data_IF_617515275533
#
_entry.id   IF_617515275533
#
_cell.length_a   1.000
_cell.length_b   1.000
_cell.length_c   1.000
_cell.angle_alpha   90.00
_cell.angle_beta   90.00
_cell.angle_gamma   90.00
#
_symmetry.space_group_name_H-M   'P 1'
#
loop_
_entity.id
_entity.type
_entity.pdbx_description
1 polymer ?
#
# COMPACT_ATOMS: atom_id res chain seq x y z
N UNK A 1 8.51 40.21 6.58
CA UNK A 1 9.85 39.46 5.64
C UNK A 1 10.01 38.34 6.67
N UNK A 2 9.23 37.45 6.03
CA UNK A 2 9.51 35.80 6.87
C UNK A 2 10.92 35.47 5.92
N UNK A 3 11.75 34.95 6.01
CA UNK A 3 12.87 34.54 5.45
C UNK A 3 12.43 32.59 5.39
N UNK A 4 12.75 32.28 4.09
CA UNK A 4 12.56 30.72 4.49
C UNK A 4 13.52 30.01 4.58
N UNK A 5 12.94 28.88 5.65
CA UNK A 5 13.63 28.25 6.37
C UNK A 5 14.20 26.88 5.54
N UNK A 6 15.17 27.12 4.79
CA UNK A 6 14.93 26.13 3.43
C UNK A 6 16.45 25.29 3.51
N UNK A 7 17.31 26.02 3.85
CA UNK A 7 18.80 25.69 3.28
C UNK A 7 19.97 25.27 4.34
N UNK A 8 19.56 23.95 5.08
CA UNK A 8 20.18 23.57 6.12
C UNK A 8 19.85 21.79 6.72
N UNK A 9 18.56 21.64 6.41
CA UNK A 9 18.23 20.02 6.02
C UNK A 9 18.41 19.05 5.20
N UNK A 10 18.89 19.48 3.94
CA UNK A 10 19.07 18.41 2.85
C UNK A 10 20.88 18.39 2.62
N UNK A 11 21.57 19.14 3.85
CA UNK A 11 23.28 19.02 3.08
C UNK A 11 23.75 17.60 4.32
N UNK A 12 23.27 17.25 5.08
CA UNK A 12 23.85 15.83 6.10
C UNK A 12 23.51 14.65 5.62
N UNK A 13 22.57 15.03 4.84
CA UNK A 13 21.84 13.38 4.49
C UNK A 13 22.08 13.51 2.94
N UNK A 14 22.08 14.32 2.09
CA UNK A 14 22.58 13.55 0.85
C UNK A 14 23.93 12.16 0.42
N UNK A 15 24.99 13.18 1.65
CA UNK A 15 26.39 12.54 1.25
C UNK A 15 26.52 11.43 1.72
N UNK A 16 26.12 10.80 2.28
CA UNK A 16 25.70 9.87 3.53
C UNK A 16 25.16 8.78 2.95
N UNK A 17 23.68 9.56 2.13
CA UNK A 17 22.56 8.81 1.10
C UNK A 17 23.50 7.94 -0.06
N UNK A 18 24.08 9.02 -0.46
CA UNK A 18 24.81 8.68 -2.10
C UNK A 18 26.00 7.60 -1.74
N UNK A 19 26.61 7.14 -1.10
CA UNK A 19 27.49 6.52 -1.01
C UNK A 19 26.79 4.41 -0.13
N UNK A 20 25.64 5.10 0.64
CA UNK A 20 25.14 3.77 0.80
C UNK A 20 24.71 2.64 0.07
N UNK A 21 25.00 1.71 0.27
CA UNK A 21 24.72 0.44 -0.28
C UNK A 21 23.43 0.69 -0.64
N UNK A 22 22.09 0.98 -0.09
CA UNK A 22 21.23 0.88 -0.78
C UNK A 22 20.74 1.84 -2.06
N UNK A 23 21.62 3.14 -2.47
CA UNK A 23 21.43 3.76 -3.56
C UNK A 23 22.04 2.76 -4.45
N UNK A 24 23.48 2.10 -4.66
CA UNK A 24 23.86 1.55 -5.26
C UNK A 24 22.86 0.69 -5.99
N UNK A 25 22.00 0.23 -4.88
CA UNK A 25 21.31 -1.10 -5.14
C UNK A 25 20.08 -0.44 -6.13
N UNK A 26 19.59 0.51 -5.80
CA UNK A 26 18.65 1.69 -6.55
C UNK A 26 19.35 1.91 -7.88
N UNK A 27 20.34 1.88 -8.25
CA UNK A 27 20.96 2.76 -9.20
C UNK A 27 20.70 1.80 -10.26
N UNK A 28 21.29 0.28 -9.44
CA UNK A 28 21.26 -1.14 -10.22
C UNK A 28 19.83 -1.56 -11.03
N UNK A 29 18.82 -1.16 -10.06
CA UNK A 29 17.27 -1.17 -11.09
C UNK A 29 17.11 -0.02 -11.75
N UNK A 30 17.96 1.22 -12.16
CA UNK A 30 17.60 2.83 -12.71
C UNK A 30 16.16 3.19 -11.73
N UNK A 31 16.41 3.06 -10.69
CA UNK A 31 15.42 3.97 -9.66
C UNK A 31 16.41 5.00 -9.01
N UNK A 32 15.70 6.11 -8.66
CA UNK A 32 16.35 7.23 -7.53
C UNK A 32 15.58 7.59 -6.73
N UNK A 33 16.21 8.04 -5.52
CA UNK A 33 15.32 8.25 -4.41
C UNK A 33 14.32 9.29 -4.74
N UNK A 34 13.35 9.33 -4.17
CA UNK A 34 12.17 10.30 -4.28
C UNK A 34 12.43 11.48 -2.88
N UNK A 35 12.04 13.17 -3.30
CA UNK A 35 12.61 13.58 -2.57
C UNK A 35 12.05 13.52 -0.75
N UNK A 36 10.51 12.87 -1.07
CA UNK A 36 9.62 12.33 0.36
C UNK A 36 9.91 11.56 1.08
N UNK A 37 10.87 10.66 0.17
CA UNK A 37 11.55 9.39 1.19
C UNK A 37 12.56 9.54 1.56
N UNK A 38 13.17 10.25 1.22
CA UNK A 38 14.50 11.54 1.86
C UNK A 38 13.98 12.15 3.02
N UNK A 39 13.18 13.09 3.42
CA UNK A 39 12.42 14.05 4.09
C UNK A 39 11.80 13.06 5.36
N UNK A 40 11.34 11.93 4.44
CA UNK A 40 10.52 11.38 5.80
C UNK A 40 11.38 10.46 6.16
N UNK A 41 12.62 9.59 5.44
CA UNK A 41 13.75 9.20 7.09
C UNK A 41 14.04 10.05 7.60
N UNK A 42 14.63 11.43 7.23
CA UNK A 42 15.32 12.25 8.25
C UNK A 42 14.29 12.98 9.11
N UNK A 43 13.42 13.22 8.91
CA UNK A 43 12.17 13.49 10.19
C UNK A 43 12.74 12.01 11.31
N UNK A 44 12.07 10.85 10.49
CA UNK A 44 12.16 9.96 11.77
C UNK A 44 13.34 9.61 12.27
N UNK A 45 14.30 9.78 11.51
CA UNK A 45 15.96 9.32 12.34
C UNK A 45 16.02 10.65 13.25
N UNK A 46 15.49 11.62 13.79
CA UNK A 46 15.06 12.51 13.89
C UNK A 46 14.26 12.44 15.67
N UNK A 47 13.78 11.44 15.34
CA UNK A 47 13.10 11.06 16.71
C UNK A 47 11.49 11.48 16.43
N UNK A 48 11.04 12.08 14.99
CA UNK A 48 9.67 12.63 14.98
C UNK A 48 8.86 11.76 14.49
N UNK A 49 7.27 11.99 14.90
CA UNK A 49 6.59 10.86 14.22
C UNK A 49 6.33 11.88 12.57
N UNK A 50 6.16 10.84 11.32
CA UNK A 50 5.88 11.42 10.82
C UNK A 50 4.86 10.93 9.71
N UNK A 51 3.86 11.94 9.29
CA UNK A 51 2.67 11.35 8.11
C UNK A 51 2.71 11.25 6.60
N UNK A 52 3.66 10.46 5.76
CA UNK A 52 4.01 10.60 4.56
C UNK A 52 2.23 10.21 3.46
N UNK A 53 2.55 11.40 2.75
CA UNK A 53 1.29 11.64 1.76
C UNK A 53 1.97 11.28 0.44
N UNK A 54 1.46 10.54 0.03
CA UNK A 54 2.59 10.23 -1.75
C UNK A 54 1.08 8.87 -2.19
N UNK A 55 0.91 9.12 -3.62
CA UNK A 55 -0.27 8.45 -4.57
C UNK A 55 0.65 6.65 -4.66
N UNK A 56 -0.40 6.22 -5.30
CA UNK A 56 0.31 4.46 -4.73
C UNK A 56 1.11 5.08 -6.43
N UNK A 57 2.24 3.68 -6.29
CA UNK A 57 3.25 3.78 -7.06
C UNK A 57 4.66 5.20 -6.40
N UNK A 58 4.44 5.98 -5.34
CA UNK A 58 5.32 6.59 -5.15
C UNK A 58 6.00 6.10 -4.23
N UNK A 59 6.26 4.97 -4.06
CA UNK A 59 7.47 4.49 -3.12
C UNK A 59 7.14 4.84 -1.67
N UNK A 60 6.14 4.77 -1.71
CA UNK A 60 5.43 5.31 0.25
C UNK A 60 5.92 4.15 1.08
N UNK A 61 6.18 2.70 0.72
CA UNK A 61 6.71 1.26 1.52
C UNK A 61 7.80 1.79 1.69
N UNK A 62 9.08 1.95 0.51
CA UNK A 62 10.29 2.23 0.79
C UNK A 62 10.33 3.56 1.55
N UNK A 63 10.04 4.61 1.46
CA UNK A 63 9.65 5.72 2.24
C UNK A 63 9.62 5.65 4.18
N UNK A 64 8.62 4.76 4.34
CA UNK A 64 8.65 3.90 5.59
C UNK A 64 9.81 3.34 6.28
N UNK A 65 10.54 2.61 5.14
CA UNK A 65 10.93 1.95 5.85
C UNK A 65 12.64 2.17 5.68
N UNK A 66 12.89 3.22 5.13
CA UNK A 66 13.81 3.44 5.24
C UNK A 66 14.89 3.76 5.87
N UNK A 67 14.10 4.89 6.87
CA UNK A 67 14.71 4.97 8.54
C UNK A 67 15.39 4.13 9.08
N UNK A 68 14.60 2.85 9.16
CA UNK A 68 14.88 1.32 10.00
C UNK A 68 16.37 1.01 9.26
N UNK A 69 16.27 1.03 7.83
CA UNK A 69 17.24 0.19 7.51
C UNK A 69 18.66 1.09 7.52
N UNK A 70 18.39 2.53 7.71
CA UNK A 70 19.70 3.21 7.69
C UNK A 70 20.02 3.27 8.97
N UNK A 71 19.42 2.84 10.14
CA UNK A 71 19.33 2.86 11.35
C UNK A 71 20.16 1.33 11.98
N UNK A 72 19.41 0.03 10.73
CA UNK A 72 20.12 -0.97 11.29
C UNK A 72 21.43 -1.02 10.80
N UNK A 73 21.61 -0.63 9.28
CA UNK A 73 23.06 -0.35 8.66
C UNK A 73 23.81 0.17 9.56
N UNK A 74 23.17 1.06 10.41
CA UNK A 74 24.58 1.41 11.33
C UNK A 74 24.46 1.35 12.88
N UNK A 75 23.81 0.60 13.11
CA UNK A 75 23.84 0.17 14.64
C UNK A 75 23.85 -1.17 15.05
N UNK A 76 23.43 -1.93 14.14
CA UNK A 76 22.90 -3.66 13.76
C UNK A 76 21.92 -4.16 14.36
N UNK A 77 21.57 -5.13 14.12
CA UNK A 77 20.47 -5.66 15.21
C UNK A 77 20.87 -6.02 16.39
N UNK A 78 19.89 -6.05 17.68
CA UNK A 78 19.70 -6.32 18.52
C UNK A 78 19.51 -7.85 19.15
N UNK A 79 19.01 -8.23 18.25
CA UNK A 79 18.04 -9.54 18.32
C UNK A 79 16.60 -9.18 18.94
N UNK A 80 16.07 -8.45 18.73
CA UNK A 80 15.21 -8.13 19.63
C UNK A 80 14.31 -7.30 18.27
N UNK A 81 12.13 -6.81 18.51
CA UNK A 81 11.62 -6.42 17.46
C UNK A 81 12.42 -5.39 17.26
N UNK A 82 12.72 -4.60 16.11
CA UNK A 82 13.32 -3.55 15.80
C UNK A 82 12.12 -2.36 15.19
N UNK A 83 11.77 -3.24 13.98
CA UNK A 83 10.58 -2.63 13.35
C UNK A 83 8.99 -3.04 13.10
N UNK A 84 8.02 -2.53 13.60
CA UNK A 84 6.64 -3.15 13.16
C UNK A 84 5.61 -2.82 12.49
N UNK A 85 5.49 -3.23 11.38
CA UNK A 85 4.57 -2.61 10.04
C UNK A 85 3.36 -3.57 10.44
N UNK A 86 2.59 -2.57 10.62
CA UNK A 86 0.87 -2.35 10.41
C UNK A 86 0.17 -2.78 9.47
N UNK A 87 -0.46 -3.38 8.58
CA UNK A 87 -0.90 -3.40 7.40
C UNK A 87 -2.80 -3.45 7.73
N UNK A 88 -3.31 -2.83 6.90
CA UNK A 88 -5.07 -3.17 7.34
C UNK A 88 -5.55 -4.55 6.29
N UNK A 89 -4.44 -5.11 5.31
CA UNK A 89 -5.04 -6.68 4.96
C UNK A 89 -3.42 -7.61 5.18
N UNK A 90 -4.16 -8.77 5.62
CA UNK A 90 -3.02 -9.66 5.42
C UNK A 90 -1.82 -10.11 4.26
N UNK A 91 -2.73 -9.75 2.36
CA UNK A 91 -2.05 -9.97 1.90
C UNK A 91 -1.24 -8.91 1.65
N UNK A 92 -1.08 -7.28 1.63
CA UNK A 92 -0.23 -6.49 2.00
C UNK A 92 1.08 -6.92 2.72
N UNK A 93 0.86 -7.06 4.33
CA UNK A 93 1.81 -7.54 4.53
C UNK A 93 2.96 -9.09 3.67
N UNK A 94 2.43 -9.85 2.98
CA UNK A 94 2.87 -10.91 2.52
C UNK A 94 3.94 -10.42 1.32
N UNK A 95 3.07 -9.08 0.55
CA UNK A 95 3.68 -8.16 -0.78
C UNK A 95 4.77 -7.32 -0.61
N UNK A 96 4.63 -7.15 1.24
CA UNK A 96 5.57 -5.93 1.42
C UNK A 96 6.52 -6.63 1.89
N UNK A 97 6.79 -8.00 2.38
CA UNK A 97 7.92 -8.80 2.66
C UNK A 97 8.30 -9.38 1.44
N UNK A 98 8.16 -9.27 0.17
CA UNK A 98 9.24 -9.83 -1.13
C UNK A 98 9.42 -8.12 -1.72
N UNK A 99 8.83 -6.87 -1.72
CA UNK A 99 9.03 -6.14 -1.57
C UNK A 99 10.16 -5.48 -0.98
N UNK A 100 10.49 -6.26 0.37
CA UNK A 100 11.53 -5.85 1.51
C UNK A 100 12.87 -6.25 1.51
N UNK A 101 12.21 -7.76 0.95
CA UNK A 101 13.19 -8.52 1.04
C UNK A 101 14.94 -8.56 -0.44
N UNK A 102 13.99 -7.98 -0.76
CA UNK A 102 14.74 -7.65 -2.20
C UNK A 102 16.12 -6.09 -1.70
N UNK A 103 15.82 -5.38 -1.22
CA UNK A 103 16.70 -4.39 -0.39
C UNK A 103 17.44 -4.68 0.36
N UNK A 104 16.97 -5.50 1.54
CA UNK A 104 17.86 -6.19 2.35
C UNK A 104 18.97 -6.95 2.11
N UNK A 105 18.31 -8.45 0.88
CA UNK A 105 19.49 -8.80 0.26
C UNK A 105 20.59 -7.96 -0.04
N UNK A 106 20.31 -7.20 -1.13
CA UNK A 106 21.19 -6.23 -1.30
C UNK A 106 22.00 -5.77 -0.40
N UNK A 107 22.02 -5.52 0.87
CA UNK A 107 22.20 -4.58 1.96
C UNK A 107 23.33 -5.95 2.97
N UNK A 108 23.06 -7.22 2.44
CA UNK A 108 23.40 -7.78 3.43
C UNK A 108 23.34 -7.86 4.73
N UNK A 109 22.25 -7.50 5.53
CA UNK A 109 21.98 -7.26 6.18
C UNK A 109 21.59 -8.29 7.06
N UNK A 110 22.27 -8.66 8.59
CA UNK A 110 21.71 -10.29 9.16
C UNK A 110 20.63 -10.09 9.87
N UNK A 111 19.68 -9.31 9.24
CA UNK A 111 18.02 -9.55 9.49
C UNK A 111 17.50 -10.44 9.43
N UNK A 112 16.13 -10.20 10.61
CA UNK A 112 15.24 -11.23 10.14
C UNK A 112 13.89 -10.40 9.81
N UNK A 113 13.31 -11.20 9.12
CA UNK A 113 11.64 -11.06 8.79
C UNK A 113 10.61 -11.34 8.83
N UNK A 114 9.72 -11.38 9.81
CA UNK A 114 8.80 -11.99 9.58
C UNK A 114 7.45 -11.51 9.59
N UNK A 115 6.55 -12.26 9.47
CA UNK A 115 5.01 -12.06 9.46
C UNK A 115 4.08 -12.75 10.34
N UNK A 116 3.14 -12.27 11.19
CA UNK A 116 2.02 -12.33 11.53
C UNK A 116 0.81 -12.12 11.61
N UNK A 117 -0.21 -12.69 11.30
CA UNK A 117 -1.43 -12.44 10.77
C UNK A 117 -2.06 -14.02 11.24
N UNK A 118 -3.93 -13.30 11.48
CA UNK A 118 -4.58 -14.97 11.22
C UNK A 118 -4.46 -16.33 10.91
N UNK A 119 -3.52 -16.21 9.65
CA UNK A 119 -3.28 -17.62 8.93
C UNK A 119 -2.06 -17.77 9.51
N UNK A 120 -1.08 -17.67 10.40
CA UNK A 120 0.38 -17.42 10.56
C UNK A 120 0.39 -19.24 11.81
N UNK A 121 0.48 -20.18 11.40
CA UNK A 121 0.92 -21.31 12.45
C UNK A 121 1.22 -21.22 13.34
N UNK A 122 0.69 -21.86 14.75
CA UNK A 122 1.04 -22.00 16.16
C UNK A 122 2.64 -21.88 16.71
N UNK A 123 3.41 -22.80 15.79
CA UNK A 123 4.74 -23.06 16.54
C UNK A 123 5.60 -21.88 15.84
N UNK A 124 5.19 -20.65 14.89
CA UNK A 124 5.70 -20.11 14.79
C UNK A 124 5.45 -18.83 15.32
N UNK A 125 3.93 -18.47 16.02
CA UNK A 125 3.42 -17.55 16.85
C UNK A 125 4.18 -17.38 18.19
N UNK A 126 4.32 -18.73 18.44
CA UNK A 126 5.40 -19.14 20.11
C UNK A 126 6.58 -18.75 19.59
N UNK A 127 7.33 -19.48 18.55
CA UNK A 127 8.51 -18.69 18.56
C UNK A 127 8.78 -17.49 18.26
N UNK A 128 8.22 -16.67 17.25
CA UNK A 128 8.33 -15.45 17.73
C UNK A 128 8.28 -14.49 18.97
N UNK A 129 7.47 -15.18 19.77
CA UNK A 129 7.20 -14.53 21.31
C UNK A 129 8.48 -15.01 21.96
N UNK A 130 9.42 -15.80 21.52
CA UNK A 130 10.59 -16.27 22.60
C UNK A 130 11.97 -15.43 21.25
N UNK A 131 11.57 -15.62 20.55
CA UNK A 131 12.63 -14.98 19.24
C UNK A 131 11.67 -14.11 18.51
N UNK A 132 11.73 -12.99 19.18
CA UNK A 132 11.70 -11.61 18.06
C UNK A 132 12.14 -11.52 16.62
N UNK A 133 11.51 -11.14 15.44
CA UNK A 133 12.45 -10.65 14.53
C UNK A 133 12.71 -9.40 14.56
N UNK A 134 13.53 -8.97 13.99
CA UNK A 134 14.23 -7.79 13.13
C UNK A 134 12.75 -6.53 12.80
N UNK A 135 12.21 -7.01 12.08
CA UNK A 135 10.80 -7.03 11.50
C UNK A 135 9.97 -7.29 11.51
N UNK A 136 8.36 -7.29 12.17
CA UNK A 136 7.45 -7.91 12.06
C UNK A 136 6.32 -7.19 11.55
N UNK A 137 5.67 -7.75 10.34
CA UNK A 137 4.59 -7.57 9.82
C UNK A 137 3.20 -8.24 10.29
N UNK A 138 2.67 -7.22 10.50
CA UNK A 138 1.51 -7.54 11.14
C UNK A 138 0.12 -6.80 10.97
N UNK A 139 -1.11 -7.15 11.75
CA UNK A 139 -2.72 -6.48 11.47
C UNK A 139 -3.23 -6.21 12.63
N UNK A 140 -3.78 -4.85 12.74
CA UNK A 140 -4.59 -4.17 13.76
C UNK A 140 -4.73 -5.37 15.34
N UNK A 141 -5.41 -6.62 14.21
CA UNK A 141 -6.52 -7.82 15.34
C UNK A 141 -4.85 -8.37 16.03
N UNK A 142 -3.99 -8.57 15.16
CA UNK A 142 -2.55 -9.24 15.37
C UNK A 142 -2.09 -8.91 16.13
N UNK A 143 -1.71 -7.54 16.49
CA UNK A 143 -1.31 -6.11 17.49
C UNK A 143 -1.69 -6.55 18.56
N UNK A 144 -3.07 -6.75 18.59
CA UNK A 144 -3.93 -6.30 19.94
C UNK A 144 -3.78 -7.70 20.66
N UNK A 145 -3.60 -8.94 19.53
CA UNK A 145 -3.28 -10.09 20.71
C UNK A 145 -1.77 -10.25 21.41
N UNK A 146 -1.31 -9.22 20.16
CA UNK A 146 0.65 -9.12 20.61
C UNK A 146 0.76 -8.80 22.36
N UNK A 147 -0.39 -7.58 22.41
CA UNK A 147 -0.40 -6.81 23.78
C UNK A 147 -0.83 -7.35 24.82
N UNK A 148 -1.70 -8.33 24.48
CA UNK A 148 -2.12 -8.65 24.92
C UNK A 148 -1.72 -10.05 26.29
N UNK A 149 -0.42 -10.28 25.64
CA UNK A 149 0.55 -11.51 26.26
C UNK A 149 1.17 -11.12 27.30
N UNK A 150 1.29 -11.90 28.61
CA UNK A 150 2.45 -11.19 29.27
C UNK A 150 3.79 -10.82 29.28
N UNK A 151 4.27 -11.12 28.06
CA UNK A 151 5.93 -11.18 27.88
C UNK A 151 5.61 -9.34 26.81
N UNK A 152 4.45 -9.01 26.26
CA UNK A 152 4.35 -7.55 25.83
C UNK A 152 5.64 -6.48 25.95
N UNK A 153 5.64 -6.25 27.64
CA UNK A 153 7.10 -5.29 27.78
C UNK A 153 7.89 -5.88 27.36
N UNK A 154 8.83 -6.92 27.26
CA UNK A 154 9.95 -7.39 26.65
C UNK A 154 9.60 -7.18 25.44
N UNK A 155 8.60 -8.09 24.62
CA UNK A 155 8.99 -8.16 23.38
C UNK A 155 8.54 -6.62 22.42
N UNK A 156 8.21 -5.76 23.16
CA UNK A 156 8.22 -4.60 22.04
C UNK A 156 9.57 -3.49 22.59
N UNK A 157 10.06 -4.08 23.83
CA UNK A 157 11.37 -3.16 24.26
C UNK A 157 12.61 -2.55 23.28
N UNK A 158 12.61 -3.43 22.52
CA UNK A 158 13.72 -2.73 21.60
C UNK A 158 13.03 -2.20 20.16
N UNK A 159 11.83 -2.14 20.32
CA UNK A 159 10.60 -1.24 19.25
C UNK A 159 11.27 0.20 18.81
N UNK A 160 12.06 0.19 17.68
CA UNK A 160 12.25 1.90 17.83
C UNK A 160 11.44 2.57 16.14
N UNK A 161 10.51 1.66 15.45
CA UNK A 161 9.84 1.75 13.93
C UNK A 161 8.40 1.47 14.59
N UNK A 162 7.71 2.27 14.13
CA UNK A 162 5.89 1.75 14.12
C UNK A 162 5.65 2.35 12.54
N UNK A 163 5.40 1.18 11.99
CA UNK A 163 5.16 2.07 10.53
C UNK A 163 3.62 1.60 10.16
N UNK A 164 2.52 2.39 9.66
CA UNK A 164 1.77 1.31 9.51
C UNK A 164 1.11 2.48 8.23
N UNK A 165 0.25 1.08 7.47
CA UNK A 165 0.41 1.33 6.18
C UNK A 165 -1.27 1.54 5.81
N UNK A 166 -1.50 2.61 4.94
CA UNK A 166 -2.87 2.99 4.25
C UNK A 166 -3.80 3.55 5.47
N UNK A 167 -2.96 4.63 6.04
CA UNK A 167 -3.83 4.72 7.58
C UNK A 167 -4.83 5.22 7.13
N UNK A 168 -5.84 5.74 6.12
CA UNK A 168 -6.86 6.80 5.55
C UNK A 168 -7.57 5.46 5.87
N UNK A 169 -7.24 4.18 5.42
CA UNK A 169 -8.67 3.06 6.13
C UNK A 169 -9.13 2.77 7.15
N UNK A 170 -8.69 3.00 8.20
CA UNK A 170 -8.19 3.08 9.50
C UNK A 170 -9.19 4.02 9.91
N UNK A 171 -8.79 5.23 9.86
CA UNK A 171 -9.45 6.69 10.21
C UNK A 171 -11.33 6.29 10.21
N UNK A 172 -12.14 6.77 11.44
CA UNK A 172 -13.22 6.67 11.51
C UNK A 172 -13.93 5.10 11.67
N UNK A 173 -13.08 4.19 11.75
CA UNK A 173 -13.53 3.08 11.73
C UNK A 173 -13.06 2.06 12.84
N UNK A 174 -14.15 0.68 13.43
CA UNK A 174 -13.92 0.14 14.93
C UNK A 174 -12.29 -0.43 14.73
N UNK A 175 -11.81 -0.34 13.24
CA UNK A 175 -10.36 -1.16 13.56
C UNK A 175 -9.26 -0.01 13.43
N UNK A 176 -10.05 1.16 13.09
CA UNK A 176 -9.26 2.24 13.56
C UNK A 176 -8.68 2.48 15.24
N UNK A 177 -9.97 2.60 15.98
CA UNK A 177 -10.46 2.42 16.68
C UNK A 177 -9.51 1.60 17.35
N UNK A 178 -9.52 0.32 17.75
CA UNK A 178 -8.46 -0.77 17.82
C UNK A 178 -7.25 -0.79 17.34
N UNK A 179 -6.99 -0.09 16.56
CA UNK A 179 -5.40 0.47 16.30
C UNK A 179 -4.82 1.69 17.25
N UNK A 180 -6.03 2.54 17.65
CA UNK A 180 -5.59 3.54 18.32
C UNK A 180 -5.26 3.27 19.67
N UNK A 181 -6.50 1.93 20.81
CA UNK A 181 -6.09 1.31 21.69
C UNK A 181 -4.60 0.88 21.37
N UNK A 182 -4.05 0.38 20.60
CA UNK A 182 -2.95 -0.56 20.34
C UNK A 182 -1.62 0.73 20.70
N UNK A 183 -2.04 1.55 19.62
CA UNK A 183 -0.90 2.47 19.71
C UNK A 183 -1.00 2.87 21.07
N UNK A 184 -1.94 3.40 22.35
CA UNK A 184 -2.11 4.13 23.06
C UNK A 184 -1.32 2.99 23.82
N UNK A 185 -1.04 1.91 23.73
CA UNK A 185 -0.25 0.91 24.50
C UNK A 185 1.15 0.82 24.62
N UNK A 186 1.55 0.74 23.13
CA UNK A 186 2.95 1.04 22.49
C UNK A 186 3.48 2.07 23.14
N UNK A 187 2.70 3.25 22.73
CA UNK A 187 3.10 4.38 23.71
C UNK A 187 4.04 4.23 25.15
N UNK A 188 3.47 3.18 25.89
CA UNK A 188 3.45 2.98 27.47
C UNK A 188 4.82 1.73 27.25
N UNK A 189 4.76 0.88 26.35
CA UNK A 189 5.87 0.11 26.26
C UNK A 189 6.93 0.09 25.39
N UNK A 190 7.03 1.21 24.31
CA UNK A 190 7.90 1.53 23.45
C UNK A 190 7.55 2.89 23.00
N UNK A 191 7.89 3.91 24.89
CA UNK A 191 7.94 5.38 24.39
C UNK A 191 8.31 6.40 23.17
N UNK A 192 9.87 5.86 23.19
CA UNK A 192 10.86 6.39 21.99
C UNK A 192 10.91 5.68 20.76
N UNK A 193 9.67 4.59 20.46
CA UNK A 193 9.67 4.40 19.04
C UNK A 193 8.90 5.31 18.34
N UNK A 194 9.20 5.89 17.31
CA UNK A 194 8.94 6.61 15.79
C UNK A 194 7.68 5.87 15.28
N UNK A 195 6.59 6.66 14.97
CA UNK A 195 5.26 6.71 14.47
C UNK A 195 5.38 7.13 12.72
N UNK A 196 5.52 6.01 11.51
CA UNK A 196 5.52 6.39 10.27
C UNK A 196 4.27 5.91 9.59
N UNK A 197 3.45 7.32 9.33
CA UNK A 197 1.76 6.97 8.72
C UNK A 197 1.52 6.93 7.37
N UNK A 198 1.75 5.78 6.56
CA UNK A 198 1.85 5.89 5.35
C UNK A 198 0.27 5.95 4.72
N UNK A 199 0.06 6.82 3.70
CA UNK A 199 -1.25 7.31 3.06
C UNK A 199 -1.14 7.95 2.15
N UNK A 200 -2.29 7.18 1.16
CA UNK A 200 -2.30 8.05 -0.03
C UNK A 200 -3.11 9.33 0.16
N UNK A 201 -3.36 10.18 -0.65
CA UNK A 201 -3.62 11.90 -0.83
C UNK A 201 -4.96 11.96 0.28
N UNK A 202 -4.90 12.47 1.42
CA UNK A 202 -6.03 12.81 1.91
C UNK A 202 -6.57 14.47 2.07
N UNK A 203 -7.80 14.09 1.91
CA UNK A 203 -8.06 15.52 2.39
C UNK A 203 -8.16 15.78 3.84
N UNK A 204 -7.57 17.43 4.52
CA UNK A 204 -7.48 17.71 5.69
C UNK A 204 -6.39 16.50 6.71
N UNK A 205 -4.93 16.67 6.18
CA UNK A 205 -4.09 15.82 6.49
C UNK A 205 -3.70 16.21 8.22
N UNK A 206 -3.84 17.15 8.23
CA UNK A 206 -3.88 18.03 9.92
C UNK A 206 -4.96 17.23 10.85
N UNK A 207 -5.81 16.73 10.30
CA UNK A 207 -6.66 15.83 11.42
C UNK A 207 -6.04 14.42 11.44
N UNK A 208 -5.36 13.88 10.72
CA UNK A 208 -4.82 12.23 10.69
C UNK A 208 -3.61 12.66 11.25
N UNK A 209 -2.63 13.69 10.96
CA UNK A 209 -1.29 14.29 12.04
C UNK A 209 -1.92 13.70 13.60
N UNK A 210 -2.86 14.58 13.49
CA UNK A 210 -3.34 14.86 15.15
C UNK A 210 -4.01 13.27 15.63
N UNK A 211 -4.34 12.78 14.96
CA UNK A 211 -5.04 11.46 15.65
C UNK A 211 -4.05 10.33 15.40
N UNK A 212 -3.40 10.45 14.88
CA UNK A 212 -1.58 9.28 14.77
C UNK A 212 -0.39 9.65 14.95
N UNK A 213 0.27 11.33 14.90
CA UNK A 213 1.20 11.38 15.88
C UNK A 213 0.90 12.02 16.82
N UNK A 214 2.28 11.69 17.74
CA UNK A 214 2.66 12.20 19.11
C UNK A 214 2.90 14.36 18.95
N UNK A 215 2.93 14.32 19.52
CA UNK A 215 3.20 16.21 19.46
C UNK A 215 3.70 16.61 18.88
N UNK A 216 4.40 17.35 17.92
CA UNK A 216 5.33 17.61 17.03
C UNK A 216 5.60 17.01 15.79
N UNK A 217 4.37 16.52 15.80
CA UNK A 217 4.65 15.21 14.41
C UNK A 217 4.75 15.95 12.64
N UNK A 218 5.61 15.53 11.79
CA UNK A 218 5.42 16.30 10.86
C UNK A 218 4.67 15.32 9.66
N UNK A 219 4.12 16.40 8.41
CA UNK A 219 3.66 15.30 6.99
C UNK A 219 4.51 15.87 5.98
N UNK A 220 5.02 14.84 5.15
CA UNK A 220 5.59 15.22 4.21
C UNK A 220 4.70 14.88 3.09
N UNK A 221 4.81 15.49 2.04
CA UNK A 221 4.07 15.10 0.83
C UNK A 221 4.76 15.11 -0.13
N UNK A 222 4.17 14.09 -1.33
CA UNK A 222 4.93 14.57 -2.61
C UNK A 222 4.92 15.73 -2.94
N UNK A 223 6.15 16.05 -4.14
CA UNK A 223 5.52 17.51 -4.71
C UNK A 223 5.59 17.15 -5.87
N UNK A 224 5.59 16.00 -6.99
CA UNK A 224 5.36 15.66 -8.31
C UNK A 224 3.71 14.54 -8.36
N UNK A 225 2.91 15.40 -8.33
CA UNK A 225 1.37 14.55 -8.39
C UNK A 225 1.40 14.87 -9.92
N UNK A 226 0.92 14.31 -11.18
CA UNK A 226 0.09 13.73 -12.26
C UNK A 226 -1.35 13.80 -11.91
N UNK A 227 -1.93 14.83 -12.38
CA UNK A 227 -3.25 14.23 -12.06
C UNK A 227 -3.61 13.14 -13.50
N UNK A 228 -4.55 12.30 -12.44
CA UNK A 228 -5.15 11.01 -13.24
C UNK A 228 -6.07 11.62 -14.53
N UNK A 229 -6.21 11.15 -15.51
CA UNK A 229 -6.71 11.28 -17.05
C UNK A 229 -8.16 10.36 -16.71
N UNK A 230 -9.35 10.78 -16.29
CA UNK A 230 -10.44 10.54 -16.00
C UNK A 230 -11.95 10.59 -16.89
N UNK A 231 -11.92 9.84 -17.64
CA UNK A 231 -13.28 9.90 -18.81
C UNK A 231 -14.44 9.56 -18.45
N UNK A 232 -15.36 9.91 -18.44
CA UNK A 232 -16.94 9.66 -18.02
C UNK A 232 -17.59 8.81 -19.19
N UNK A 233 -17.47 7.62 -19.47
CA UNK A 233 -18.40 6.87 -20.42
C UNK A 233 -20.12 7.77 -20.68
N UNK A 234 -20.36 8.17 -21.75
CA UNK A 234 -21.30 8.24 -22.23
C UNK A 234 -21.79 7.63 -23.29
N UNK A 235 -22.82 7.23 -23.13
CA UNK A 235 -23.28 5.48 -24.18
C UNK A 235 -24.34 6.13 -25.01
N UNK A 236 -24.76 5.98 -25.74
CA UNK A 236 -25.86 6.53 -26.84
C UNK A 236 -27.14 5.55 -26.59
N UNK A 237 -26.76 4.79 -25.60
CA UNK A 237 -27.72 4.19 -24.89
C UNK A 237 -28.57 4.75 -23.23
N UNK A 238 -29.86 5.21 -23.64
CA UNK A 238 -29.89 5.44 -22.13
C UNK A 238 -29.70 4.46 -20.80
N UNK A 239 -29.42 5.10 -19.46
CA UNK A 239 -29.20 4.27 -18.35
C UNK A 239 -30.85 3.86 -17.85
N UNK A 240 -30.96 2.70 -18.24
CA UNK A 240 -31.85 2.26 -17.10
C UNK A 240 -32.13 2.45 -16.05
N UNK A 241 -33.70 2.56 -15.18
CA UNK A 241 -34.06 2.77 -14.26
C UNK A 241 -33.43 2.02 -13.02
N UNK A 242 -33.15 0.68 -13.48
CA UNK A 242 -32.81 -0.32 -12.76
C UNK A 242 -31.49 -0.69 -12.63
N UNK A 243 -30.73 0.08 -13.53
CA UNK A 243 -29.55 -0.31 -13.81
C UNK A 243 -28.05 0.16 -12.88
N UNK A 244 -28.08 -1.09 -12.26
CA UNK A 244 -26.78 -1.68 -11.79
C UNK A 244 -25.53 -2.46 -12.24
N UNK A 245 -26.15 -3.07 -13.46
CA UNK A 245 -25.36 -3.85 -14.01
C UNK A 245 -24.72 -3.40 -15.30
N UNK A 246 -24.50 -1.96 -15.49
CA UNK A 246 -23.98 -1.11 -16.93
C UNK A 246 -24.45 -2.02 -18.21
N UNK A 247 -25.14 -2.75 -18.42
CA UNK A 247 -25.79 -3.88 -19.93
C UNK A 247 -25.62 -2.54 -20.54
N UNK A 248 -26.37 -1.17 -20.75
CA UNK A 248 -25.89 -0.30 -21.56
C UNK A 248 -24.82 0.16 -22.17
N UNK A 249 -23.33 -0.05 -21.40
CA UNK A 249 -22.28 0.03 -21.40
C UNK A 249 -21.31 -0.88 -22.01
N UNK A 250 -21.91 -2.27 -21.90
CA UNK A 250 -20.74 -3.28 -22.45
C UNK A 250 -20.21 -3.49 -23.32
N UNK A 251 -21.12 -3.01 -24.69
CA UNK A 251 -20.05 -2.90 -25.59
C UNK A 251 -19.00 -1.86 -25.98
N UNK A 252 -19.38 -0.47 -25.13
CA UNK A 252 -18.11 0.40 -25.16
C UNK A 252 -17.08 0.16 -23.85
N UNK A 253 -17.59 -0.71 -22.96
CA UNK A 253 -16.64 -1.55 -22.06
C UNK A 253 -15.16 -1.92 -22.75
N UNK A 254 -16.17 -3.41 -24.01
CA UNK A 254 -15.21 -4.34 -24.27
C UNK A 254 -14.43 -3.41 -25.55
N UNK A 255 -14.94 -2.45 -26.41
CA UNK A 255 -14.06 -2.01 -26.92
C UNK A 255 -13.16 -1.12 -26.33
N UNK A 256 -13.12 -0.27 -25.04
CA UNK A 256 -11.81 0.66 -24.60
C UNK A 256 -11.51 -0.92 -24.08
N UNK A 257 -11.69 -2.02 -23.40
CA UNK A 257 -10.70 -3.45 -22.97
C UNK A 257 -9.62 -3.33 -24.51
N UNK A 258 -10.28 -3.37 -25.19
CA UNK A 258 -9.67 -3.98 -26.60
C UNK A 258 -8.40 -2.98 -27.02
N UNK A 259 -8.24 -2.01 -26.64
CA UNK A 259 -7.64 -0.77 -26.92
C UNK A 259 -6.63 -0.91 -25.53
N UNK A 260 -6.39 -1.43 -24.56
CA UNK A 260 -5.66 -1.74 -23.76
C UNK A 260 -4.64 -2.88 -23.55
N UNK A 261 -3.51 -2.98 -23.23
CA UNK A 261 -2.44 -3.93 -22.46
C UNK A 261 -3.57 -4.93 -21.74
N UNK A 262 -3.90 -3.96 -20.63
CA UNK A 262 -4.21 -4.86 -19.34
C UNK A 262 -5.57 -3.90 -18.63
N UNK A 263 -6.32 -3.97 -18.95
CA UNK A 263 -7.58 -3.62 -18.06
C UNK A 263 -7.95 -3.96 -17.00
N UNK A 264 -8.21 -3.67 -16.08
CA UNK A 264 -8.89 -3.63 -14.77
C UNK A 264 -10.40 -3.08 -14.48
N UNK A 265 -11.35 -3.91 -14.48
CA UNK A 265 -13.09 -3.77 -14.69
C UNK A 265 -13.35 -3.63 -13.09
N UNK A 266 -13.72 -2.27 -12.58
CA UNK A 266 -14.25 -2.70 -10.73
C UNK A 266 -15.41 -2.56 -10.74
N UNK A 267 -15.68 -3.66 -10.31
CA UNK A 267 -17.41 -3.55 -9.70
C UNK A 267 -17.96 -3.34 -8.85
N UNK A 268 -18.72 -3.44 -7.94
CA UNK A 268 -19.25 -3.02 -6.16
C UNK A 268 -19.55 -4.42 -5.66
N UNK A 269 -20.13 -5.61 -6.50
CA UNK A 269 -20.68 -6.72 -5.63
C UNK A 269 -19.82 -7.72 -6.80
N UNK A 270 -20.01 -8.62 -5.76
CA UNK A 270 -19.44 -10.34 -6.88
C UNK A 270 -20.50 -10.79 -7.56
N UNK A 271 -22.05 -10.55 -7.39
CA UNK A 271 -22.76 -11.14 -8.46
C UNK A 271 -22.51 -10.02 -10.10
N UNK A 272 -22.27 -8.67 -9.95
CA UNK A 272 -21.94 -7.56 -10.59
C UNK A 272 -20.54 -8.23 -11.59
N UNK A 273 -19.41 -8.52 -10.77
CA UNK A 273 -18.22 -9.14 -11.10
C UNK A 273 -18.90 -10.27 -12.02
N UNK A 274 -19.53 -11.37 -11.56
CA UNK A 274 -19.67 -12.22 -12.33
C UNK A 274 -20.54 -12.35 -13.81
N UNK A 275 -21.49 -11.33 -13.32
CA UNK A 275 -22.28 -11.16 -14.63
C UNK A 275 -21.81 -10.05 -15.95
N UNK A 276 -20.52 -8.95 -15.23
CA UNK A 276 -20.19 -8.63 -16.16
C UNK A 276 -18.78 -9.10 -17.36
N UNK A 277 -18.49 -10.31 -16.28
CA UNK A 277 -17.11 -11.15 -17.04
C UNK A 277 -18.03 -11.58 -17.76
N UNK A 278 -19.35 -12.70 -17.59
CA UNK A 278 -20.22 -13.62 -18.13
C UNK A 278 -20.34 -12.22 -19.69
N UNK A 279 -21.10 -11.31 -19.69
CA UNK A 279 -21.80 -11.09 -20.80
C UNK A 279 -20.06 -10.34 -21.71
N UNK A 280 -18.99 -9.60 -21.07
CA UNK A 280 -17.65 -9.62 -21.81
C UNK A 280 -17.04 -10.92 -22.06
N UNK A 281 -17.28 -11.95 -21.86
CA UNK A 281 -17.29 -13.17 -22.30
C UNK A 281 -17.75 -13.68 -23.77
N UNK A 282 -19.26 -13.27 -23.99
CA UNK A 282 -20.40 -13.40 -25.07
C UNK A 282 -19.81 -12.29 -26.04
N UNK A 283 -19.39 -11.52 -26.00
CA UNK A 283 -18.74 -10.52 -26.71
C UNK A 283 -17.36 -10.44 -27.34
N UNK A 284 -16.84 -11.27 -26.60
CA UNK A 284 -15.30 -11.54 -27.13
C UNK A 284 -15.01 -12.24 -28.41
N UNK A 285 -15.08 -11.53 -29.70
CA UNK A 285 -14.59 -11.72 -30.66
C UNK A 285 -13.10 -11.78 -31.05
N UNK A 286 -12.71 -11.22 -30.22
CA UNK A 286 -10.98 -10.74 -30.26
C UNK A 286 -10.34 -11.83 -29.55
N UNK A 287 -11.01 -13.26 -29.10
CA UNK A 287 -10.18 -14.11 -28.04
C UNK A 287 -9.61 -13.32 -26.73
N UNK A 288 -9.78 -12.19 -26.58
CA UNK A 288 -9.54 -11.41 -25.14
C UNK A 288 -9.24 -12.47 -23.67
N UNK A 289 -7.83 -12.76 -23.50
CA UNK A 289 -7.97 -13.33 -22.27
C UNK A 289 -8.28 -12.30 -20.94
N UNK A 290 -9.63 -13.09 -20.26
CA UNK A 290 -10.64 -12.37 -19.79
C UNK A 290 -10.53 -13.05 -18.05
N UNK A 291 -10.39 -12.47 -17.12
CA UNK A 291 -10.58 -13.42 -15.88
C UNK A 291 -11.31 -12.31 -14.88
N UNK A 292 -12.23 -12.96 -14.00
CA UNK A 292 -12.81 -12.69 -12.82
C UNK A 292 -11.75 -12.75 -11.78
N UNK A 293 -12.09 -11.86 -10.69
CA UNK A 293 -11.20 -11.93 -9.65
C UNK A 293 -12.47 -10.90 -8.34
N UNK A 294 -12.64 -12.15 -7.32
CA UNK A 294 -13.78 -11.36 -5.91
C UNK A 294 -13.27 -12.47 -4.76
N UNK A 295 -13.38 -12.01 -3.57
CA UNK A 295 -13.20 -12.68 -2.40
C UNK A 295 -13.97 -14.09 -2.11
N UNK A 296 -14.97 -14.58 -3.12
CA UNK A 296 -15.74 -15.65 -2.99
C UNK A 296 -15.03 -17.24 -3.81
N UNK A 297 -14.08 -16.42 -4.62
CA UNK A 297 -13.36 -17.42 -5.64
C UNK A 297 -12.18 -18.30 -4.44
N UNK A 298 -12.05 -19.59 -4.96
CA UNK A 298 -11.06 -20.21 -4.14
C UNK A 298 -9.72 -19.75 -3.87
N UNK A 299 -8.85 -19.91 -2.79
CA UNK A 299 -7.57 -18.85 -3.15
C UNK A 299 -6.65 -19.73 -3.83
N UNK A 300 -6.92 -20.65 -5.03
CA UNK A 300 -5.94 -20.92 -5.52
C UNK A 300 -5.99 -20.43 -6.64
N UNK A 301 -7.25 -20.20 -6.83
CA UNK A 301 -8.00 -19.86 -8.25
C UNK A 301 -7.48 -18.25 -8.53
N UNK A 302 -7.60 -17.39 -7.55
CA UNK A 302 -7.34 -16.31 -7.18
C UNK A 302 -5.73 -15.63 -7.17
N UNK A 303 -4.84 -16.57 -6.44
CA UNK A 303 -3.46 -16.71 -6.57
C UNK A 303 -2.98 -16.74 -8.18
N UNK A 304 -3.51 -17.93 -8.97
CA UNK A 304 -3.69 -18.20 -10.17
C UNK A 304 -4.39 -16.28 -11.33
N UNK A 305 -5.16 -16.58 -11.15
CA UNK A 305 -5.39 -14.82 -11.63
C UNK A 305 -4.18 -13.70 -11.57
N UNK A 306 -3.91 -13.71 -10.08
CA UNK A 306 -2.57 -12.72 -9.52
C UNK A 306 -1.53 -13.42 -10.53
N UNK A 307 -0.91 -14.20 -10.29
CA UNK A 307 0.25 -14.49 -11.20
C UNK A 307 0.12 -14.16 -12.72
N UNK A 308 -1.41 -14.68 -13.57
CA UNK A 308 -1.19 -14.06 -14.56
C UNK A 308 -1.45 -13.04 -14.95
N UNK A 309 -1.68 -12.20 -14.31
CA UNK A 309 -1.74 -10.48 -14.25
C UNK A 309 -0.34 -9.92 -14.17
N UNK A 310 0.36 -10.64 -12.84
CA UNK A 310 1.75 -10.34 -13.26
C UNK A 310 2.49 -10.92 -14.23
N UNK A 311 2.33 -12.13 -15.19
CA UNK A 311 3.15 -12.28 -16.11
C UNK A 311 2.72 -11.49 -17.66
N UNK A 312 1.67 -10.63 -17.76
CA UNK A 312 1.16 -10.16 -18.38
C UNK A 312 0.25 -11.06 -19.58
N UNK A 313 -0.11 -11.58 -19.03
CA UNK A 313 -0.72 -13.50 -19.40
C UNK A 313 -2.22 -12.73 -19.67
N UNK A 314 -2.85 -12.03 -19.09
CA UNK A 314 -4.58 -11.39 -18.87
C UNK A 314 -4.36 -10.15 -19.77
N UNK A 315 -5.57 -9.97 -20.53
CA UNK A 315 -5.80 -8.88 -21.33
C UNK A 315 -7.24 -8.08 -20.59
N UNK A 316 -7.74 -8.37 -19.75
CA UNK A 316 -8.29 -8.37 -18.52
C UNK A 316 -8.83 -8.67 -17.42
N UNK A 317 -9.17 -8.40 -16.20
CA UNK A 317 -9.83 -8.66 -15.42
C UNK A 317 -10.52 -7.99 -14.24
N UNK A 318 -11.67 -8.06 -14.27
CA UNK A 318 -13.20 -7.85 -13.43
C UNK A 318 -12.71 -8.27 -12.23
N UNK A 319 -13.12 -7.06 -11.30
CA UNK A 319 -12.67 -7.44 -10.15
C UNK A 319 -13.51 -6.88 -9.42
N UNK A 320 -13.95 -7.37 -7.55
CA UNK A 320 -14.53 -6.22 -6.67
C UNK A 320 -12.95 -5.47 -5.91
N UNK A 321 -13.57 -5.19 -4.84
CA UNK A 321 -12.70 -4.79 -3.74
C UNK A 321 -10.81 -5.26 -3.34
N UNK A 322 -10.98 -7.01 -3.79
CA UNK A 322 -10.14 -7.82 -3.90
C UNK A 322 -9.11 -7.41 -4.61
N UNK A 323 -8.38 -6.66 -5.17
CA UNK A 323 -7.57 -6.06 -6.26
C UNK A 323 -7.11 -4.58 -6.12
N UNK A 324 -8.43 -3.94 -5.11
CA UNK A 324 -7.98 -2.14 -4.45
C UNK A 324 -7.19 -1.92 -4.01
N UNK A 325 -6.16 -3.12 -3.55
CA UNK A 325 -4.92 -2.99 -2.51
C UNK A 325 -4.00 -4.11 -2.78
N UNK A 326 -2.88 -3.71 -2.61
CA UNK A 326 -1.42 -4.30 -1.89
C UNK A 326 -0.59 -4.94 -3.10
N UNK A 327 -0.81 -4.90 -4.68
CA UNK A 327 -0.27 -5.65 -6.12
C UNK A 327 0.49 -4.67 -6.36
N UNK A 328 1.53 -5.12 -6.64
CA UNK A 328 1.94 -3.95 -7.96
C UNK A 328 1.88 -4.87 -9.26
N UNK A 329 0.93 -4.11 -10.09
CA UNK A 329 0.47 -4.68 -11.37
C UNK A 329 0.95 -3.48 -12.54
N UNK A 330 2.60 -3.48 -12.95
CA UNK A 330 3.05 -2.81 -13.00
C UNK A 330 2.60 -2.87 -14.51
N UNK A 331 1.73 -3.62 -14.78
CA UNK A 331 0.96 -3.72 -16.27
C UNK A 331 -0.12 -2.98 -16.93
N UNK A 332 -0.85 -2.92 -15.42
CA UNK A 332 -2.46 -2.09 -16.06
C UNK A 332 -2.46 -0.36 -16.58
N UNK A 333 -2.73 -0.58 -17.71
CA UNK A 333 -2.74 0.31 -18.18
C UNK A 333 -4.42 1.64 -18.43
N UNK A 334 -5.13 0.63 -18.20
CA UNK A 334 -6.12 1.24 -18.30
C UNK A 334 -7.46 0.40 -16.90
N UNK A 335 -7.87 1.44 -16.20
CA UNK A 335 -9.18 1.04 -15.34
C UNK A 335 -10.25 1.72 -15.74
N UNK A 336 -11.54 0.75 -15.29
CA UNK A 336 -12.85 1.16 -16.11
C UNK A 336 -13.71 0.78 -14.10
N UNK A 337 -14.01 1.90 -13.93
CA UNK A 337 -15.39 1.57 -12.90
C UNK A 337 -16.44 1.68 -12.84
N UNK A 338 -17.19 0.61 -12.78
CA UNK A 338 -18.05 0.67 -13.23
C UNK A 338 -19.17 0.62 -11.52
N UNK A 339 -20.19 1.64 -11.87
CA UNK A 339 -21.29 2.38 -10.80
C UNK A 339 -20.46 3.44 -9.71
N UNK A 340 -20.44 4.13 -8.96
CA UNK A 340 -20.15 4.94 -8.32
C UNK A 340 -19.36 3.66 -7.15
N UNK A 341 -17.99 4.09 -6.57
CA UNK A 341 -17.15 3.31 -5.24
C UNK A 341 -18.09 4.06 -4.34
N UNK A 342 -17.77 3.28 -3.25
CA UNK A 342 -17.78 3.66 -1.56
C UNK A 342 -16.84 4.84 -1.37
N UNK A 343 -16.93 6.28 -1.83
CA UNK A 343 -16.19 7.18 -1.70
C UNK A 343 -15.09 7.24 -2.56
N UNK A 344 -14.11 8.58 -2.52
CA UNK A 344 -13.53 9.08 -3.24
C UNK A 344 -12.30 8.48 -3.24
N UNK A 345 -11.75 8.27 -1.89
CA UNK A 345 -10.81 7.88 -1.96
C UNK A 345 -10.35 6.36 -2.32
N UNK A 346 -11.62 5.65 -2.69
CA UNK A 346 -11.61 4.14 -3.03
C UNK A 346 -11.11 4.34 -4.43
N UNK A 347 -12.08 5.45 -5.22
CA UNK A 347 -12.02 5.23 -6.46
C UNK A 347 -10.57 6.08 -7.03
N UNK A 348 -10.07 6.76 -6.31
CA UNK A 348 -8.74 7.34 -6.47
C UNK A 348 -7.56 5.62 -5.87
N UNK A 349 -7.54 5.26 -5.29
CA UNK A 349 -7.19 3.79 -5.13
C UNK A 349 -6.94 3.11 -6.40
N UNK A 350 -8.53 2.73 -7.00
CA UNK A 350 -8.13 2.12 -7.90
C UNK A 350 -8.39 2.82 -9.30
N UNK A 351 -8.09 3.80 -9.79
CA UNK A 351 -7.41 4.85 -10.73
C UNK A 351 -5.96 4.13 -10.32
N UNK A 352 -5.05 5.06 -9.14
CA UNK A 352 -3.80 4.95 -9.11
C UNK A 352 -3.58 2.83 -9.15
N UNK A 353 -4.06 2.31 -9.75
CA UNK A 353 -3.51 0.68 -10.37
C UNK A 353 -3.35 0.75 -11.93
N UNK A 354 -3.67 1.83 -12.38
CA UNK A 354 -3.19 2.06 -14.30
C UNK A 354 -1.90 3.15 -13.63
N UNK A 355 -0.74 2.42 -14.95
CA UNK A 355 -0.18 3.46 -14.85
C UNK A 355 0.78 3.49 -13.36
N UNK A 356 1.32 2.66 -13.20
CA UNK A 356 1.86 2.84 -11.41
C UNK A 356 3.71 3.63 -11.61
N UNK A 357 3.17 4.62 -12.44
CA UNK A 357 4.84 5.42 -12.49
C UNK A 357 4.21 6.57 -12.22
N UNK A 358 5.41 7.57 -11.24
CA UNK A 358 5.13 8.60 -11.49
C UNK A 358 5.02 9.65 -12.37
N UNK A 359 5.66 9.08 -13.55
CA UNK A 359 5.82 10.05 -14.81
C UNK A 359 4.67 9.86 -15.83
N UNK A 360 3.55 8.95 -15.58
CA UNK A 360 2.59 8.70 -16.73
C UNK A 360 1.43 9.10 -15.82
N UNK A 361 0.54 9.39 -16.20
CA UNK A 361 -1.10 9.77 -15.66
C UNK A 361 -1.86 8.33 -15.91
N UNK A 362 -2.29 8.46 -14.53
CA UNK A 362 -3.40 7.45 -14.69
C UNK A 362 -4.38 7.50 -15.05
N UNK A 363 -4.94 6.57 -16.14
CA UNK A 363 -5.88 6.43 -17.29
C UNK A 363 -7.31 5.80 -16.47
N UNK A 364 -8.35 6.10 -16.34
CA UNK A 364 -9.38 5.54 -15.71
C UNK A 364 -10.77 5.81 -16.39
N UNK A 365 -11.90 5.52 -16.87
CA UNK A 365 -12.76 5.32 -17.83
C UNK A 365 -14.33 5.10 -16.63
N UNK A 366 -14.82 6.30 -16.08
CA UNK A 366 -16.61 5.68 -15.29
C UNK A 366 -17.41 5.41 -16.15
N UNK A 367 -17.93 4.35 -15.97
CA UNK A 367 -19.39 3.92 -16.29
C UNK A 367 -20.29 4.15 -15.02
N UNK A 368 -21.40 5.40 -15.31
CA UNK A 368 -22.56 5.37 -14.47
C UNK A 368 -23.94 4.33 -14.01
#
# INVERSE_FOLDING_TARGET
MIQPFHDNIYSYSDTLLQKHPLTIWLKRQNWNWFPHQIEAANCALSGNDVLVLAPTGAGKTLAGFLSSFLDIAKNGSNGNLHTLYISPLKALAVDVHRNIATPIEALNLPVTFETRTGDTPSYRRKRQQTKPPDFLMTTPESLALLLSYENAPSFFSGLKYLIIDELHTFFGTKRGDLLSLGLARLATLAPKAVRLGLSATINKPEIFREWFCRTGGQIVRTSNYTHPNIEILCTEKSIPWSGHMARHALGDIYAAISEARLSLVFVNTRAQAEFVFKELWHLNKLNLRIAVHHGSLDRQLRRKVESHMASGELDCVVATSSLDLGLDWAKVDLVIQVGAPKGVSRLLQRIGRSNHRLEEPSRAILVP
#
